data_IF_018240948586
#
_entry.id   IF_018240948586
#
_cell.length_a   1.000
_cell.length_b   1.000
_cell.length_c   1.000
_cell.angle_alpha   90.00
_cell.angle_beta   90.00
_cell.angle_gamma   90.00
#
_symmetry.space_group_name_H-M   'P 1'
#
loop_
_entity.id
_entity.type
_entity.pdbx_description
1 polymer ?
#
# COMPACT_ATOMS: atom_id res chain seq x y z
N UNK A 1 -19.90 -15.21 -8.38
CA UNK A 1 -19.17 -15.40 -7.28
C UNK A 1 -17.62 -15.67 -7.57
N UNK A 2 -17.47 -17.16 -8.61
CA UNK A 2 -15.85 -17.72 -9.18
C UNK A 2 -15.47 -16.78 -9.95
N UNK A 3 -16.41 -16.08 -10.84
CA UNK A 3 -16.29 -15.01 -11.87
C UNK A 3 -15.79 -13.73 -11.38
N UNK A 4 -16.02 -13.04 -10.10
CA UNK A 4 -15.66 -11.63 -9.50
C UNK A 4 -14.56 -11.96 -9.11
N UNK A 5 -14.10 -12.87 -8.30
CA UNK A 5 -12.79 -13.06 -7.71
C UNK A 5 -11.50 -13.21 -8.45
N UNK A 6 -12.25 -13.87 -10.02
CA UNK A 6 -11.00 -13.81 -10.64
C UNK A 6 -10.99 -12.64 -11.51
N UNK A 7 -11.79 -11.48 -11.65
CA UNK A 7 -11.49 -10.69 -12.26
C UNK A 7 -10.55 -9.56 -11.23
N UNK A 8 -11.00 -9.78 -9.92
CA UNK A 8 -9.69 -9.15 -8.80
C UNK A 8 -8.84 -9.25 -8.77
N UNK A 9 -8.24 -10.63 -9.01
CA UNK A 9 -7.50 -11.35 -9.44
C UNK A 9 -6.41 -11.20 -10.17
N UNK A 10 -6.93 -11.07 -11.34
CA UNK A 10 -6.64 -10.46 -13.15
C UNK A 10 -6.23 -8.92 -12.72
N UNK A 11 -6.94 -8.48 -12.30
CA UNK A 11 -6.79 -6.91 -12.07
C UNK A 11 -5.50 -6.80 -11.15
N UNK A 12 -5.44 -6.89 -10.12
CA UNK A 12 -4.28 -7.00 -9.42
C UNK A 12 -2.73 -8.19 -9.95
N UNK A 13 -3.37 -8.67 -10.86
CA UNK A 13 -2.07 -9.42 -11.43
C UNK A 13 -1.35 -8.61 -12.38
N UNK A 14 -2.49 -7.87 -12.86
CA UNK A 14 -1.98 -7.05 -14.21
C UNK A 14 -1.14 -6.06 -13.58
N UNK A 15 -1.74 -5.50 -12.51
CA UNK A 15 -1.34 -3.73 -11.52
C UNK A 15 0.52 -3.90 -10.74
N UNK A 16 0.20 -5.63 -10.48
CA UNK A 16 1.06 -5.69 -10.05
C UNK A 16 2.57 -5.43 -10.58
N UNK A 17 2.09 -5.29 -11.89
CA UNK A 17 3.21 -4.83 -12.77
C UNK A 17 3.74 -3.40 -12.93
N UNK A 18 2.74 -2.55 -12.62
CA UNK A 18 2.81 -0.93 -12.74
C UNK A 18 3.79 -0.89 -10.86
N UNK A 19 2.83 -1.79 -10.47
CA UNK A 19 3.48 -1.23 -8.72
C UNK A 19 4.81 -1.41 -8.93
N UNK A 20 5.01 -2.60 -9.12
CA UNK A 20 6.95 -3.08 -9.11
C UNK A 20 7.50 -1.70 -10.15
N UNK A 21 7.20 -1.14 -11.37
CA UNK A 21 7.86 -0.82 -11.96
C UNK A 21 7.55 0.75 -11.17
N UNK A 22 6.58 1.30 -10.65
CA UNK A 22 6.40 2.55 -9.73
C UNK A 22 7.89 2.49 -8.68
N UNK A 23 8.02 1.24 -7.84
CA UNK A 23 8.91 0.45 -7.07
C UNK A 23 10.23 1.14 -7.22
N UNK A 24 10.63 0.65 -8.73
CA UNK A 24 11.91 0.63 -9.26
C UNK A 24 12.04 1.93 -9.21
N UNK A 25 11.19 2.67 -10.23
CA UNK A 25 11.51 4.09 -10.23
C UNK A 25 11.84 4.80 -8.75
N UNK A 26 11.09 4.31 -7.80
CA UNK A 26 11.07 5.17 -6.44
C UNK A 26 12.66 4.54 -6.18
N UNK A 27 13.02 3.59 -5.99
CA UNK A 27 14.16 2.96 -5.75
C UNK A 27 15.51 3.64 -6.48
N UNK A 28 15.67 4.19 -7.60
CA UNK A 28 16.40 4.98 -8.54
C UNK A 28 16.40 6.17 -8.09
N UNK A 29 15.62 6.73 -7.77
CA UNK A 29 15.41 8.09 -6.91
C UNK A 29 15.75 8.18 -6.12
N UNK A 30 15.73 6.77 -5.20
CA UNK A 30 16.23 7.21 -3.51
C UNK A 30 17.96 7.03 -3.56
N UNK A 31 17.99 6.02 -4.83
CA UNK A 31 19.86 5.59 -5.09
C UNK A 31 20.30 7.07 -5.60
N UNK A 32 20.07 8.02 -6.58
CA UNK A 32 20.57 9.08 -7.21
C UNK A 32 20.63 10.09 -5.61
N UNK A 33 19.60 10.20 -4.55
CA UNK A 33 19.34 11.21 -3.58
C UNK A 33 20.60 10.43 -2.40
N UNK A 34 20.57 9.86 -2.27
CA UNK A 34 21.23 9.12 -1.13
C UNK A 34 22.15 7.70 -2.04
N UNK A 35 23.01 8.96 -2.75
CA UNK A 35 23.91 8.15 -3.46
C UNK A 35 25.11 7.27 -2.86
N UNK A 36 25.12 7.85 -1.30
CA UNK A 36 26.64 7.60 -0.48
C UNK A 36 25.61 6.09 0.35
N UNK A 37 24.49 5.59 0.19
CA UNK A 37 24.07 4.54 1.16
C UNK A 37 24.10 3.66 0.37
N UNK A 38 24.05 2.24 1.12
CA UNK A 38 24.29 0.83 1.03
C UNK A 38 22.82 0.72 -0.03
N UNK A 39 22.98 0.34 -0.92
CA UNK A 39 21.72 -0.77 -1.73
C UNK A 39 20.53 -1.40 -0.75
N UNK A 40 21.08 -1.90 0.15
CA UNK A 40 20.17 -2.75 0.79
C UNK A 40 19.43 -1.46 1.90
N UNK A 41 20.19 -0.61 2.37
CA UNK A 41 19.41 0.42 3.10
C UNK A 41 18.50 0.81 2.63
N UNK A 42 18.74 1.17 1.29
CA UNK A 42 17.58 1.93 0.28
C UNK A 42 16.39 1.28 0.39
N UNK A 43 16.64 0.07 -0.32
CA UNK A 43 15.31 -0.99 -0.34
C UNK A 43 14.95 -1.22 0.57
N UNK A 44 15.61 -1.59 1.49
CA UNK A 44 14.49 -1.41 2.94
C UNK A 44 13.69 0.10 2.96
N UNK A 45 14.10 1.18 2.91
CA UNK A 45 13.76 1.87 3.02
C UNK A 45 12.26 2.32 2.29
N UNK A 46 12.84 1.90 0.78
CA UNK A 46 11.58 1.93 -0.33
C UNK A 46 10.63 0.89 0.07
N UNK A 47 10.60 -0.39 0.68
CA UNK A 47 9.61 -1.19 0.96
C UNK A 47 8.81 -0.96 1.88
N UNK A 48 9.71 -0.12 2.86
CA UNK A 48 8.77 0.32 4.13
C UNK A 48 7.74 1.37 3.91
N UNK A 49 8.46 2.24 2.86
CA UNK A 49 7.29 3.03 2.51
C UNK A 49 6.24 2.41 1.56
N UNK A 50 6.47 1.63 0.79
CA UNK A 50 5.57 1.27 -0.42
C UNK A 50 4.21 0.01 0.95
N UNK A 51 5.21 -0.70 2.02
CA UNK A 51 4.33 -1.23 2.96
C UNK A 51 3.49 -0.58 4.06
N UNK A 52 3.74 0.71 4.29
CA UNK A 52 3.21 1.68 5.12
C UNK A 52 2.10 2.18 4.35
N UNK A 53 2.23 2.34 3.15
CA UNK A 53 1.32 3.79 3.03
C UNK A 53 1.20 3.35 1.18
N UNK A 54 1.62 2.61 0.14
CA UNK A 54 1.19 2.78 -1.16
C UNK A 54 0.49 1.14 -1.32
N UNK A 55 0.72 -0.14 -0.65
CA UNK A 55 0.09 -1.14 -0.92
C UNK A 55 -1.42 -1.35 -0.17
N UNK A 56 -1.09 -0.48 1.08
CA UNK A 56 -2.89 -0.77 1.81
C UNK A 56 -3.39 0.29 1.38
N UNK A 57 -3.12 1.50 0.97
CA UNK A 57 -4.01 2.67 0.01
C UNK A 57 -4.90 2.00 -1.29
N UNK A 58 -3.34 1.30 -1.98
CA UNK A 58 -3.75 0.71 -3.17
C UNK A 58 -5.25 -0.33 -3.24
N UNK A 59 -4.87 -1.40 -2.11
CA UNK A 59 -5.49 -2.75 -1.91
C UNK A 59 -7.39 -2.35 -1.18
N UNK A 60 -7.43 -1.25 -0.70
CA UNK A 60 -8.42 -0.16 -0.17
C UNK A 60 -9.38 0.29 -1.70
N UNK A 61 -8.20 1.00 -2.31
CA UNK A 61 -8.82 1.62 -3.33
C UNK A 61 -9.64 1.13 -4.38
N UNK A 62 -9.23 -0.31 -4.58
CA UNK A 62 -9.82 -1.40 -5.59
C UNK A 62 -10.76 -1.74 -5.21
N UNK A 63 -11.88 -1.19 -4.18
CA UNK A 63 -13.54 -0.81 -4.33
C UNK A 63 -13.71 -0.28 -5.13
N UNK A 64 -12.91 0.89 -5.71
CA UNK A 64 -14.07 2.01 -6.76
C UNK A 64 -12.59 1.54 -7.95
N UNK A 65 -12.35 0.33 -8.46
CA UNK A 65 -11.26 -0.50 -9.86
C UNK A 65 -12.75 -0.36 -10.75
N UNK A 66 -13.42 0.18 -10.83
CA UNK A 66 -14.42 0.17 -12.14
C UNK A 66 -14.73 1.75 -12.18
N UNK A 67 -14.86 2.74 -11.44
CA UNK A 67 -14.45 4.20 -11.85
C UNK A 67 -13.88 4.77 -11.85
N UNK A 68 -12.44 4.56 -11.50
CA UNK A 68 -10.89 5.12 -10.99
C UNK A 68 -9.89 4.39 -11.91
N UNK A 69 -9.24 5.05 -12.78
CA UNK A 69 -7.70 4.44 -13.20
C UNK A 69 -7.18 4.40 -12.12
N UNK A 70 -6.01 2.99 -12.39
CA UNK A 70 -4.91 2.78 -11.26
C UNK A 70 -4.03 4.07 -10.97
N UNK A 71 -3.91 4.85 -11.52
CA UNK A 71 -3.10 5.60 -11.27
C UNK A 71 -3.44 6.53 -10.46
N UNK A 72 -4.73 7.35 -10.57
CA UNK A 72 -5.89 7.91 -9.57
C UNK A 72 -6.19 7.26 -8.41
N UNK A 73 -6.06 5.73 -8.32
CA UNK A 73 -6.04 4.65 -7.31
C UNK A 73 -5.02 4.58 -6.75
N UNK A 74 -3.97 4.82 -7.01
CA UNK A 74 -2.41 4.89 -6.44
C UNK A 74 -2.19 5.74 -5.58
N UNK A 75 -2.06 6.77 -6.44
CA UNK A 75 -1.66 8.56 -5.75
C UNK A 75 -3.46 8.32 -4.62
N UNK A 76 -4.73 8.51 -4.68
CA UNK A 76 -5.98 8.20 -3.45
C UNK A 76 -5.06 7.54 -2.32
N UNK A 77 -4.91 6.40 -2.90
CA UNK A 77 -4.57 5.35 -2.18
C UNK A 77 -3.39 5.65 -0.81
N UNK A 78 -2.49 6.06 -1.24
CA UNK A 78 -1.40 6.73 -0.53
C UNK A 78 -1.88 7.79 0.16
N UNK A 79 -2.64 8.76 -0.26
CA UNK A 79 -3.10 9.62 0.51
C UNK A 79 -3.86 9.42 2.00
N UNK A 80 -4.67 8.37 1.18
CA UNK A 80 -6.08 7.65 1.95
C UNK A 80 -5.51 6.62 3.49
N UNK A 81 -4.07 5.99 3.10
CA UNK A 81 -3.46 5.05 3.99
C UNK A 81 -2.38 5.91 4.87
N UNK A 82 -1.99 6.80 4.27
CA UNK A 82 -0.95 7.98 5.24
C UNK A 82 -1.95 9.18 6.07
N UNK A 83 -3.42 8.63 5.91
CA UNK A 83 -4.08 9.67 6.52
C UNK A 83 -4.61 8.87 8.01
N UNK A 84 -4.95 7.07 7.65
CA UNK A 84 -5.40 6.52 7.96
C UNK A 84 -3.83 6.14 9.24
N UNK A 85 -2.99 5.81 8.72
CA UNK A 85 -1.41 5.14 9.74
C UNK A 85 -1.39 6.04 10.69
N UNK A 86 -1.53 7.58 10.18
CA UNK A 86 -1.15 8.30 11.41
C UNK A 86 -2.05 9.02 12.34
N UNK A 87 -3.36 8.56 12.11
CA UNK A 87 -4.60 8.63 12.78
C UNK A 87 -4.18 7.84 14.05
N UNK A 88 -3.85 6.24 13.52
CA UNK A 88 -3.83 5.30 14.05
C UNK A 88 -2.38 5.47 15.13
N UNK A 89 -1.90 5.69 14.79
CA UNK A 89 -0.44 6.06 15.24
C UNK A 89 -0.38 6.72 16.49
N UNK A 90 -1.41 7.84 16.29
CA UNK A 90 -1.66 9.04 17.02
C UNK A 90 -2.08 8.24 18.21
N UNK A 91 -3.01 7.88 18.20
CA UNK A 91 -4.46 6.89 19.20
C UNK A 91 -3.32 6.15 20.10
N UNK A 92 -2.82 5.36 19.29
CA UNK A 92 -2.16 4.22 19.57
C UNK A 92 -0.53 4.87 20.54
N UNK A 93 -0.39 5.83 19.89
CA UNK A 93 0.79 6.30 20.86
C UNK A 93 0.01 6.81 22.68
N UNK A 94 -1.28 7.68 22.46
CA UNK A 94 -1.74 8.08 23.54
C UNK A 94 -2.15 6.61 24.57
N UNK A 95 -2.24 5.92 23.71
CA UNK A 95 -2.84 4.52 24.69
C UNK A 95 -1.96 3.80 25.22
N UNK A 96 -0.67 4.36 25.27
CA UNK A 96 0.95 3.83 25.82
C UNK A 96 1.67 2.45 25.14
N UNK A 97 0.49 1.92 24.03
CA UNK A 97 0.65 0.82 23.57
C UNK A 97 2.03 1.11 22.39
N UNK A 98 3.06 -0.05 22.70
CA UNK A 98 4.53 0.07 21.71
C UNK A 98 3.97 0.34 19.77
N UNK A 99 4.21 1.66 19.46
CA UNK A 99 4.01 1.53 17.93
C UNK A 99 4.87 1.01 16.71
N UNK A 100 5.62 0.34 17.53
CA UNK A 100 6.67 -1.06 16.56
C UNK A 100 5.85 -2.16 16.52
N UNK A 101 4.83 -2.89 17.00
CA UNK A 101 3.78 -3.47 16.16
C UNK A 101 2.67 -3.03 15.18
N UNK A 102 2.70 -1.55 15.28
CA UNK A 102 1.28 -0.77 14.45
C UNK A 102 1.97 -0.83 13.19
N UNK A 103 3.01 -0.53 12.79
CA UNK A 103 3.92 -0.30 11.75
C UNK A 103 4.01 -1.81 10.58
N UNK A 104 3.93 -2.85 11.47
CA UNK A 104 3.41 -4.10 10.99
C UNK A 104 1.64 -4.91 10.85
N UNK A 105 1.45 -4.38 11.94
CA UNK A 105 -0.40 -5.44 12.10
C UNK A 105 -0.81 -4.36 11.35
N UNK A 106 -0.92 -2.86 11.29
CA UNK A 106 -2.16 -2.35 10.59
C UNK A 106 -1.97 -2.14 9.33
N UNK A 107 -0.93 -1.97 8.32
CA UNK A 107 -1.39 -2.42 6.83
C UNK A 107 -1.61 -3.60 6.81
N UNK A 108 -1.01 -4.80 7.25
CA UNK A 108 -1.72 -6.23 7.03
C UNK A 108 -3.14 -6.16 6.96
N UNK A 109 -3.71 -5.57 8.61
CA UNK A 109 -5.35 -5.78 8.34
C UNK A 109 -6.05 -4.52 7.49
N UNK A 110 -5.43 -3.42 6.90
CA UNK A 110 -6.00 -2.44 5.96
C UNK A 110 -5.59 -3.13 4.23
N UNK A 111 -5.18 -4.10 4.29
CA UNK A 111 -4.82 -4.77 2.95
C UNK A 111 -5.84 -5.66 2.97
N UNK A 112 -6.03 -6.33 4.06
CA UNK A 112 -6.67 -7.63 4.48
C UNK A 112 -8.28 -7.45 4.21
N UNK A 113 -8.91 -6.00 4.97
CA UNK A 113 -10.03 -5.75 4.48
C UNK A 113 -10.15 -4.97 3.29
N UNK A 114 -9.31 -4.54 2.74
CA UNK A 114 -9.41 -4.46 1.03
C UNK A 114 -9.81 -5.58 0.18
N UNK A 115 -9.25 -6.18 0.45
CA UNK A 115 -9.32 -7.44 -0.26
C UNK A 115 -10.55 -8.42 0.10
N UNK A 116 -11.35 -8.49 1.67
CA UNK A 116 -12.43 -9.02 2.00
C UNK A 116 -13.39 -8.11 1.22
N UNK A 117 -13.48 -6.55 1.23
CA UNK A 117 -14.42 -5.40 0.56
C UNK A 117 -14.50 -6.09 -0.89
N UNK A 118 -13.60 -6.55 -1.48
CA UNK A 118 -13.81 -6.12 -3.04
C UNK A 118 -14.29 -7.79 -3.12
N UNK A 119 -13.68 -8.86 -2.18
CA UNK A 119 -14.65 -9.86 -2.96
C UNK A 119 -15.87 -10.20 -2.59
N UNK A 120 -16.52 -9.29 -1.62
CA UNK A 120 -18.07 -9.48 -1.04
C UNK A 120 -18.64 -8.80 -1.73
N UNK A 121 -18.27 -7.71 -2.20
CA UNK A 121 -18.71 -6.45 -3.21
C UNK A 121 -19.49 -7.48 -4.30
N UNK A 122 -21.00 -7.72 -4.66
CA UNK A 122 -21.21 -7.99 -5.80
C UNK A 122 -21.41 -7.17 -6.94
#
# INVERSE_FOLDING_TARGET
MIALKKEVFDKIREEAKYIGLVFVLVLIIFKIAFYKEDLLVLLRNVLSIFWLFALPGYFIMLYWKERLEFLERFIIGIALSAAVMGAFSYYIGLSGINIKYHAVLLPLILILVGLLVNFFKK
#
